data_IF_372144291261
#
_entry.id   IF_372144291261
#
_cell.length_a   1.000
_cell.length_b   1.000
_cell.length_c   1.000
_cell.angle_alpha   90.00
_cell.angle_beta   90.00
_cell.angle_gamma   90.00
#
_symmetry.space_group_name_H-M   'P 1'
#
loop_
_entity.id
_entity.type
_entity.pdbx_description
1 polymer ?
#
# COMPACT_ATOMS: atom_id res chain seq x y z
N UNK A 1 -4.06 -31.80 -34.07
CA UNK A 1 -1.98 -31.38 -34.37
C UNK A 1 -2.10 -30.69 -35.74
N UNK A 2 -1.87 -29.95 -35.43
CA UNK A 2 -2.03 -28.89 -37.02
C UNK A 2 -1.31 -27.50 -37.04
N UNK A 3 0.07 -27.71 -36.94
CA UNK A 3 1.07 -27.08 -38.17
C UNK A 3 1.00 -25.60 -37.98
N UNK A 4 2.24 -25.18 -37.85
CA UNK A 4 2.68 -23.78 -37.63
C UNK A 4 2.98 -23.13 -38.82
N UNK A 5 3.07 -22.14 -39.04
CA UNK A 5 3.07 -21.33 -40.33
C UNK A 5 3.82 -20.03 -40.51
N UNK A 6 4.63 -19.32 -39.49
CA UNK A 6 5.50 -18.20 -39.53
C UNK A 6 5.93 -17.09 -40.84
N UNK A 7 4.88 -15.97 -40.79
CA UNK A 7 5.75 -15.17 -41.65
C UNK A 7 6.61 -14.23 -40.84
N UNK A 8 7.42 -13.38 -41.21
CA UNK A 8 8.39 -12.92 -41.13
C UNK A 8 8.31 -11.13 -41.36
N UNK A 9 8.23 -10.24 -40.81
CA UNK A 9 8.42 -8.64 -41.39
C UNK A 9 9.06 -8.33 -42.65
N UNK A 10 8.22 -7.12 -42.66
CA UNK A 10 8.88 -5.76 -43.31
C UNK A 10 8.27 -4.61 -43.37
N UNK A 11 8.64 -3.10 -42.74
CA UNK A 11 8.76 -2.18 -42.94
C UNK A 11 7.28 -1.04 -42.52
N UNK A 12 7.84 -0.27 -41.76
CA UNK A 12 7.49 0.95 -41.53
C UNK A 12 6.45 2.42 -41.51
N UNK A 13 6.20 3.14 -41.15
CA UNK A 13 7.03 4.24 -40.11
C UNK A 13 6.72 4.68 -38.83
N UNK A 14 7.57 5.18 -38.48
CA UNK A 14 7.99 6.25 -37.15
C UNK A 14 6.82 7.98 -37.78
N UNK A 15 5.88 8.22 -36.64
CA UNK A 15 5.87 9.89 -37.06
C UNK A 15 5.36 10.42 -35.48
N UNK A 16 6.66 11.28 -35.04
CA UNK A 16 6.44 11.73 -33.84
C UNK A 16 6.12 13.44 -34.31
N UNK A 17 4.91 13.39 -32.79
CA UNK A 17 4.75 15.15 -33.19
C UNK A 17 4.51 15.52 -31.31
N UNK A 18 5.44 16.56 -31.75
CA UNK A 18 5.33 17.34 -30.18
C UNK A 18 4.15 18.39 -30.62
N UNK A 19 3.41 18.74 -29.24
CA UNK A 19 2.69 19.72 -29.77
C UNK A 19 2.50 20.57 -28.03
N UNK A 20 3.59 21.58 -27.78
CA UNK A 20 3.20 22.47 -27.06
C UNK A 20 2.61 23.80 -27.52
N UNK A 21 1.55 23.89 -26.90
CA UNK A 21 0.41 25.31 -27.05
C UNK A 21 0.78 26.63 -25.90
N UNK A 22 1.52 27.48 -26.82
CA UNK A 22 1.22 28.39 -26.09
C UNK A 22 0.37 29.10 -25.71
N UNK A 23 0.35 29.69 -24.79
CA UNK A 23 -0.67 31.35 -24.44
C UNK A 23 0.19 32.61 -24.32
N UNK A 24 -0.25 33.22 -25.39
CA UNK A 24 0.51 35.28 -25.86
C UNK A 24 -0.39 36.06 -24.56
N UNK A 25 0.66 36.62 -24.23
CA UNK A 25 0.22 37.97 -23.50
C UNK A 25 -0.43 39.23 -24.16
N UNK A 26 -0.26 40.38 -23.33
CA UNK A 26 -0.70 41.58 -23.74
C UNK A 26 -2.28 41.88 -23.75
N UNK A 27 -2.66 43.32 -23.24
CA UNK A 27 -2.64 44.23 -22.57
C UNK A 27 -3.27 44.78 -21.80
N UNK A 28 -2.98 45.42 -20.60
CA UNK A 28 -2.52 46.57 -20.57
C UNK A 28 -3.80 47.47 -20.44
N UNK A 29 -4.22 48.04 -19.06
CA UNK A 29 -4.57 49.40 -18.21
C UNK A 29 -4.89 49.97 -16.88
N UNK A 30 -4.18 50.85 -16.30
CA UNK A 30 -3.75 51.71 -15.29
C UNK A 30 -5.00 51.72 -14.52
N UNK A 31 -4.80 52.21 -13.38
CA UNK A 31 -5.55 53.09 -12.42
C UNK A 31 -5.28 53.09 -10.80
N UNK A 32 -4.46 53.81 -10.77
CA UNK A 32 -4.07 53.88 -9.71
C UNK A 32 -5.44 53.76 -8.12
N UNK A 33 -5.19 53.42 -6.70
CA UNK A 33 -5.45 53.77 -5.99
C UNK A 33 -5.30 53.07 -4.28
N UNK A 34 -4.48 53.96 -3.58
CA UNK A 34 -4.37 53.23 -2.21
C UNK A 34 -4.38 51.89 -1.36
N UNK A 35 -3.45 51.83 -0.51
CA UNK A 35 -3.01 50.52 0.25
C UNK A 35 -3.99 49.77 1.21
N UNK A 36 -3.64 48.66 0.96
CA UNK A 36 -3.96 47.29 2.00
C UNK A 36 -2.87 46.14 1.57
N UNK A 37 -1.98 46.06 2.08
CA UNK A 37 -1.32 45.23 2.12
C UNK A 37 -1.73 43.80 2.65
N UNK A 38 -2.22 43.03 1.67
CA UNK A 38 -3.15 41.83 1.71
C UNK A 38 -1.61 41.03 1.59
N UNK A 39 -1.34 40.52 3.25
CA UNK A 39 -0.05 39.83 3.56
C UNK A 39 -0.64 38.69 2.44
N UNK A 40 -0.73 37.72 1.80
CA UNK A 40 -0.99 36.83 1.21
C UNK A 40 -0.32 35.57 1.82
N UNK A 41 -0.16 34.73 3.20
CA UNK A 41 0.19 33.79 3.11
C UNK A 41 0.25 33.19 2.63
N UNK A 42 1.09 32.41 1.77
CA UNK A 42 1.29 31.26 1.38
C UNK A 42 1.34 30.68 2.20
N UNK A 43 0.14 29.74 2.74
CA UNK A 43 0.27 28.06 3.84
C UNK A 43 0.98 27.53 2.32
N UNK A 44 2.50 27.33 2.51
CA UNK A 44 3.42 26.55 1.97
C UNK A 44 2.70 25.17 2.88
N UNK A 45 2.04 23.86 2.26
CA UNK A 45 1.97 22.90 2.88
C UNK A 45 3.19 21.99 3.08
N UNK A 46 3.95 22.17 4.22
CA UNK A 46 5.22 21.61 4.66
C UNK A 46 4.85 19.96 4.88
N UNK A 47 5.40 19.17 3.70
CA UNK A 47 5.77 17.98 3.29
C UNK A 47 6.37 17.63 5.02
N UNK A 48 5.84 17.09 5.37
CA UNK A 48 6.29 17.10 7.10
C UNK A 48 7.48 15.83 6.63
N UNK A 49 8.75 15.43 6.44
CA UNK A 49 9.45 14.65 5.91
C UNK A 49 9.58 13.56 7.59
N UNK A 50 9.48 12.09 6.93
CA UNK A 50 8.87 11.01 7.50
C UNK A 50 10.05 11.10 9.14
N UNK A 51 9.50 11.53 10.59
CA UNK A 51 10.04 11.74 11.45
C UNK A 51 11.36 9.88 11.77
N UNK A 52 11.97 10.30 12.13
CA UNK A 52 12.87 9.11 12.59
C UNK A 52 12.33 8.34 14.19
N UNK A 53 12.56 7.14 13.83
CA UNK A 53 12.12 6.66 15.08
C UNK A 53 12.53 6.26 16.36
N UNK A 54 11.92 5.31 17.26
CA UNK A 54 12.48 4.95 18.75
C UNK A 54 11.89 3.96 19.20
N UNK A 55 12.94 3.44 19.61
CA UNK A 55 12.22 1.80 20.09
C UNK A 55 11.24 1.58 20.76
N UNK A 56 10.73 2.35 21.77
CA UNK A 56 9.60 2.27 21.94
C UNK A 56 8.38 2.19 21.19
N UNK A 57 7.99 2.65 20.10
CA UNK A 57 7.43 2.95 18.78
C UNK A 57 7.46 1.87 18.11
N UNK A 58 8.59 0.99 17.87
CA UNK A 58 8.65 -0.26 17.39
C UNK A 58 8.12 -1.18 18.20
N UNK A 59 8.21 -1.12 19.52
CA UNK A 59 7.56 -2.09 20.59
C UNK A 59 6.05 -2.16 20.53
N UNK A 60 5.94 -1.00 20.30
CA UNK A 60 3.90 -0.44 20.53
C UNK A 60 3.38 -1.43 19.18
N UNK A 61 4.14 -0.65 18.13
CA UNK A 61 3.77 -1.28 16.40
C UNK A 61 3.58 -2.93 16.72
N UNK A 62 5.00 -3.69 16.94
CA UNK A 62 5.04 -5.12 17.52
C UNK A 62 3.71 -5.31 18.13
N UNK A 63 3.73 -4.82 19.47
CA UNK A 63 2.42 -5.02 20.13
C UNK A 63 0.95 -5.30 19.42
N UNK A 64 0.81 -4.06 19.04
CA UNK A 64 -0.58 -4.08 17.93
C UNK A 64 -0.74 -5.55 16.94
N UNK A 65 0.23 -5.34 16.22
CA UNK A 65 0.59 -6.49 15.36
C UNK A 65 0.44 -8.17 16.23
N UNK A 66 0.92 -8.16 16.69
CA UNK A 66 0.83 -9.25 17.69
C UNK A 66 -0.76 -10.04 18.45
N UNK A 67 -1.30 -8.69 18.44
CA UNK A 67 -2.47 -8.45 19.36
C UNK A 67 -3.24 -8.62 18.13
N UNK A 68 -3.09 -8.36 17.01
CA UNK A 68 -4.34 -8.30 15.85
C UNK A 68 -4.03 -9.94 15.16
N UNK A 69 -2.93 -10.30 14.72
CA UNK A 69 -2.36 -11.88 14.83
C UNK A 69 -3.15 -12.88 15.74
N UNK A 70 -3.10 -12.79 17.18
CA UNK A 70 -3.99 -13.32 18.18
C UNK A 70 -5.39 -13.48 18.03
N UNK A 71 -6.07 -12.39 17.39
CA UNK A 71 -7.00 -11.94 17.45
C UNK A 71 -7.92 -12.89 16.03
N UNK A 72 -7.09 -12.65 15.25
CA UNK A 72 -6.91 -13.78 14.24
C UNK A 72 -6.77 -15.37 13.83
N UNK A 73 -5.97 -15.81 15.12
CA UNK A 73 -6.04 -17.16 15.13
C UNK A 73 -7.07 -17.81 16.13
N UNK A 74 -7.36 -16.33 16.89
CA UNK A 74 -8.65 -17.07 17.92
C UNK A 74 -9.81 -17.22 17.32
N UNK A 75 -10.17 -16.61 16.25
CA UNK A 75 -11.49 -15.72 15.59
C UNK A 75 -11.86 -15.29 16.40
N UNK A 76 -11.19 -13.99 17.08
CA UNK A 76 -12.20 -13.09 17.88
C UNK A 76 -12.31 -12.17 17.40
N UNK A 77 -13.42 -11.89 17.09
CA UNK A 77 -14.01 -10.60 16.27
C UNK A 77 -13.66 -9.42 17.15
N UNK A 78 -14.05 -9.65 18.13
CA UNK A 78 -13.90 -8.08 19.33
C UNK A 78 -12.83 -7.89 19.41
N UNK A 79 -11.78 -8.49 19.82
CA UNK A 79 -10.25 -8.54 19.81
C UNK A 79 -9.99 -7.97 18.62
N UNK A 80 -10.38 -8.34 17.35
CA UNK A 80 -9.63 -7.60 15.89
C UNK A 80 -10.29 -5.93 16.00
N UNK A 81 -11.45 -6.33 15.99
CA UNK A 81 -11.76 -4.58 15.92
C UNK A 81 -11.00 -3.55 16.69
N UNK A 82 -10.65 -4.32 17.95
CA UNK A 82 -10.18 -3.10 18.94
C UNK A 82 -8.77 -2.76 18.22
N UNK A 83 -8.33 -3.93 17.78
CA UNK A 83 -6.71 -3.30 17.39
C UNK A 83 -6.17 -3.07 16.15
N UNK A 84 -7.62 -3.06 15.23
CA UNK A 84 -7.90 -3.00 13.33
C UNK A 84 -8.15 -1.82 13.42
N UNK A 85 -7.70 -0.87 12.40
CA UNK A 85 -7.96 0.54 11.79
C UNK A 85 -9.60 0.29 11.64
N UNK A 86 -10.48 1.10 11.54
CA UNK A 86 -11.65 1.39 11.42
C UNK A 86 -11.90 1.40 9.76
N UNK A 87 -11.18 2.00 9.28
CA UNK A 87 -11.40 1.93 7.49
C UNK A 87 -10.78 0.54 6.76
N UNK A 88 -9.36 -0.15 7.65
CA UNK A 88 -9.72 -1.70 7.24
C UNK A 88 -10.89 -2.67 7.84
N UNK A 89 -11.41 -2.26 9.00
CA UNK A 89 -12.87 -2.83 9.48
C UNK A 89 -13.59 -3.26 8.11
N UNK A 90 -13.75 -2.02 7.96
CA UNK A 90 -14.94 -1.44 6.56
C UNK A 90 -14.40 -2.02 5.37
N UNK A 91 -13.45 -1.79 4.95
CA UNK A 91 -12.91 -2.17 3.86
C UNK A 91 -12.86 -3.78 3.77
N UNK A 92 -12.49 -4.78 4.66
CA UNK A 92 -12.58 -6.23 4.49
C UNK A 92 -14.45 -7.01 4.93
N UNK A 93 -15.09 -6.31 5.83
CA UNK A 93 -16.38 -6.03 5.71
C UNK A 93 -16.91 -5.93 4.20
N UNK A 94 -16.74 -4.93 3.55
CA UNK A 94 -17.53 -4.47 2.73
C UNK A 94 -17.08 -5.68 1.49
N UNK A 95 -15.60 -5.92 0.95
CA UNK A 95 -15.34 -7.34 0.07
C UNK A 95 -15.60 -8.30 0.52
N UNK A 96 -15.76 -9.03 1.75
CA UNK A 96 -16.20 -10.39 2.07
C UNK A 96 -18.13 -10.51 1.91
N UNK A 97 -18.80 -9.24 1.68
CA UNK A 97 -19.93 -8.93 1.09
C UNK A 97 -20.59 -8.97 0.15
N UNK A 98 -19.59 -8.24 -0.93
CA UNK A 98 -19.34 -8.02 -2.47
C UNK A 98 -19.39 -9.28 -2.33
N UNK A 99 -18.10 -10.36 -2.20
CA UNK A 99 -18.44 -11.38 -2.44
C UNK A 99 -19.60 -12.84 -2.25
N UNK A 100 -20.88 -12.11 -1.30
CA UNK A 100 -21.26 -13.10 -0.45
C UNK A 100 -21.15 -14.16 0.24
N UNK A 101 -19.88 -13.71 0.76
CA UNK A 101 -19.11 -14.38 1.86
C UNK A 101 -20.23 -14.17 3.33
N UNK A 102 -20.42 -15.03 4.26
CA UNK A 102 -20.76 -14.29 5.56
C UNK A 102 -19.78 -13.85 6.50
N UNK A 103 -20.12 -12.18 7.07
CA UNK A 103 -18.93 -12.00 7.90
C UNK A 103 -19.67 -11.82 8.85
N UNK A 104 -18.77 -12.47 10.46
CA UNK A 104 -17.76 -11.92 10.29
C UNK A 104 -17.04 -13.69 10.02
N UNK A 105 -17.82 -15.10 9.60
CA UNK A 105 -17.19 -15.98 9.64
C UNK A 105 -16.03 -16.11 8.66
N UNK A 106 -16.38 -15.71 7.42
CA UNK A 106 -15.49 -15.59 6.28
C UNK A 106 -14.10 -14.58 6.51
N UNK A 107 -14.12 -14.26 7.51
CA UNK A 107 -12.43 -12.86 7.87
C UNK A 107 -11.75 -14.20 8.32
N UNK A 108 -12.14 -15.09 9.21
CA UNK A 108 -11.00 -15.87 9.94
C UNK A 108 -10.62 -17.35 8.95
N UNK A 109 -11.41 -17.17 7.39
CA UNK A 109 -10.90 -18.32 6.84
C UNK A 109 -9.93 -18.17 6.07
N UNK A 110 -9.24 -17.39 6.41
CA UNK A 110 -7.98 -16.97 5.22
C UNK A 110 -6.70 -18.23 5.49
N UNK A 111 -6.70 -18.39 3.85
CA UNK A 111 -5.71 -19.63 4.34
C UNK A 111 -4.03 -19.80 4.49
N UNK A 112 -3.88 -17.86 3.93
CA UNK A 112 -2.68 -17.56 4.90
C UNK A 112 -2.52 -17.25 6.28
N UNK A 113 -1.76 -17.73 7.03
CA UNK A 113 -1.34 -17.31 7.83
C UNK A 113 -0.47 -16.23 8.00
N UNK A 114 -0.74 -14.46 8.94
CA UNK A 114 0.12 -13.82 9.03
C UNK A 114 1.23 -14.19 10.04
N UNK A 115 2.48 -14.02 9.46
CA UNK A 115 3.89 -14.31 9.81
C UNK A 115 4.26 -13.89 10.97
N UNK A 116 4.83 -14.71 11.97
CA UNK A 116 5.65 -14.12 12.91
C UNK A 116 6.62 -12.94 12.81
N UNK A 117 7.11 -12.11 13.66
CA UNK A 117 7.91 -10.97 13.64
C UNK A 117 9.04 -11.66 14.19
N UNK A 118 9.23 -12.41 14.88
CA UNK A 118 10.65 -13.35 15.27
C UNK A 118 11.24 -14.06 14.67
N UNK A 119 12.60 -14.04 14.64
CA UNK A 119 13.65 -13.72 13.53
C UNK A 119 13.82 -13.01 12.29
N UNK A 120 12.50 -12.32 12.21
CA UNK A 120 12.97 -10.93 11.62
C UNK A 120 13.54 -9.59 12.26
N UNK A 121 14.52 -9.63 11.01
CA UNK A 121 15.62 -7.95 11.52
C UNK A 121 14.71 -6.42 11.40
N UNK A 122 14.28 -5.91 12.29
CA UNK A 122 13.43 -4.80 12.31
C UNK A 122 14.49 -3.68 11.65
N UNK A 123 14.21 -3.41 10.41
CA UNK A 123 14.50 -2.20 9.80
C UNK A 123 14.81 -0.15 9.64
N UNK A 124 13.50 -0.01 9.89
CA UNK A 124 12.83 1.34 10.54
C UNK A 124 11.31 1.15 10.66
N UNK A 125 11.16 2.32 11.34
CA UNK A 125 9.38 2.95 11.41
C UNK A 125 9.71 4.30 10.77
N UNK A 126 8.56 4.22 10.14
CA UNK A 126 8.43 5.57 8.98
C UNK A 126 7.08 6.15 9.49
N UNK A 127 7.09 7.11 10.11
CA UNK A 127 5.83 8.06 10.58
C UNK A 127 5.70 9.33 9.67
N UNK A 128 3.90 9.46 9.32
CA UNK A 128 3.71 10.77 8.39
C UNK A 128 2.34 10.91 8.59
N UNK A 129 2.43 11.76 10.16
CA UNK A 129 0.79 12.44 10.66
C UNK A 129 0.39 11.64 11.14
N UNK A 130 -1.00 10.67 10.89
CA UNK A 130 -1.61 9.80 11.46
C UNK A 130 -1.50 8.60 10.70
N UNK A 131 -0.21 8.44 9.82
CA UNK A 131 -0.10 6.94 9.30
C UNK A 131 1.53 6.58 9.56
N UNK A 132 1.32 4.99 9.73
CA UNK A 132 2.91 4.82 10.02
C UNK A 132 3.31 3.74 9.22
N UNK A 133 4.41 3.28 8.76
CA UNK A 133 4.52 1.55 8.46
C UNK A 133 5.68 1.28 9.03
N UNK A 134 5.87 -0.03 9.59
CA UNK A 134 7.14 -0.70 10.30
C UNK A 134 7.98 -1.52 9.21
N UNK A 135 8.89 -1.64 8.67
CA UNK A 135 9.67 -2.38 8.41
C UNK A 135 10.49 -3.45 8.63
N UNK A 136 10.57 -4.90 8.60
CA UNK A 136 11.25 -5.86 8.75
C UNK A 136 11.55 -6.46 7.76
N UNK A 137 13.06 -7.03 7.38
CA UNK A 137 13.32 -7.68 7.10
C UNK A 137 13.75 -9.40 7.27
N UNK A 138 13.27 -10.32 6.46
CA UNK A 138 13.82 -11.98 6.09
C UNK A 138 13.03 -12.60 6.19
N UNK A 139 12.72 -13.75 6.63
CA UNK A 139 12.14 -15.37 5.98
C UNK A 139 11.24 -14.96 6.84
N UNK A 140 9.92 -14.30 6.60
CA UNK A 140 8.63 -14.21 6.79
C UNK A 140 8.37 -15.73 6.47
N UNK A 141 7.41 -16.54 7.21
CA UNK A 141 6.81 -17.62 7.20
C UNK A 141 5.14 -17.32 7.27
N UNK A 142 4.19 -17.61 5.94
CA UNK A 142 2.88 -17.59 5.79
C UNK A 142 2.14 -18.65 6.18
N UNK A 143 2.50 -19.82 6.48
CA UNK A 143 2.28 -20.98 6.68
C UNK A 143 1.96 -21.69 4.60
N UNK A 144 2.51 -21.59 4.14
CA UNK A 144 2.26 -21.78 2.61
C UNK A 144 3.58 -22.02 1.93
N UNK A 145 3.10 -23.28 1.44
CA UNK A 145 4.91 -24.43 1.15
C UNK A 145 5.91 -24.40 2.27
N UNK A 146 6.82 -25.47 1.56
CA UNK A 146 7.91 -26.02 2.62
C UNK A 146 8.93 -24.69 3.09
N UNK A 147 8.96 -24.65 3.89
CA UNK A 147 9.51 -23.68 4.71
C UNK A 147 11.21 -23.44 4.02
N UNK A 148 11.76 -24.56 3.32
CA UNK A 148 13.23 -24.25 2.46
C UNK A 148 12.86 -23.43 1.44
N UNK A 149 11.51 -22.92 0.90
CA UNK A 149 11.04 -21.98 -0.23
C UNK A 149 11.44 -20.73 0.44
N UNK A 150 10.90 -20.46 1.82
CA UNK A 150 11.37 -19.26 2.36
C UNK A 150 12.09 -18.52 1.69
N UNK A 151 12.22 -16.95 1.18
CA UNK A 151 13.20 -16.36 1.10
C UNK A 151 13.23 -15.35 1.77
N UNK A 152 14.37 -14.45 1.88
CA UNK A 152 13.89 -13.22 2.53
C UNK A 152 13.39 -11.93 1.69
N UNK A 153 12.39 -11.44 2.58
CA UNK A 153 11.21 -10.55 2.22
C UNK A 153 11.43 -9.04 2.98
N UNK A 154 10.63 -7.89 2.15
CA UNK A 154 10.22 -7.23 3.65
C UNK A 154 9.22 -7.21 3.79
N UNK A 155 8.76 -7.17 5.25
CA UNK A 155 7.72 -7.44 5.87
C UNK A 155 7.59 -5.96 6.08
N UNK A 156 6.34 -4.93 5.77
CA UNK A 156 5.64 -3.48 6.13
C UNK A 156 4.54 -3.78 6.61
N UNK A 157 4.59 -3.48 7.75
CA UNK A 157 3.06 -3.19 8.77
C UNK A 157 2.71 -1.72 8.74
N UNK A 158 1.42 -1.65 8.43
CA UNK A 158 1.02 -0.50 7.94
C UNK A 158 0.09 0.11 9.24
N UNK A 159 -0.06 0.69 9.96
CA UNK A 159 -0.75 1.49 10.86
C UNK A 159 -1.36 2.92 10.98
N UNK A 160 -2.22 2.99 11.50
CA UNK A 160 -3.18 4.18 11.21
C UNK A 160 -3.85 4.74 12.86
N UNK A 161 -3.14 5.98 12.74
CA UNK A 161 -3.54 6.49 14.67
C UNK A 161 -5.07 7.14 13.76
N UNK A 162 -5.99 6.64 15.23
CA UNK A 162 -7.88 7.01 14.80
C UNK A 162 -8.01 7.61 16.61
N UNK A 163 -8.93 8.80 16.39
CA UNK A 163 -9.05 9.78 17.79
C UNK A 163 -7.68 9.56 18.99
N UNK A 164 -6.91 9.59 18.14
CA UNK A 164 -5.27 10.10 19.03
C UNK A 164 -4.71 8.32 19.22
N UNK A 165 -5.18 6.93 18.67
CA UNK A 165 -5.05 5.69 19.20
C UNK A 165 -4.63 5.06 18.07
N UNK A 166 -2.98 4.39 18.06
CA UNK A 166 -2.63 4.08 16.85
C UNK A 166 -3.52 2.33 16.20
N UNK A 167 -3.76 1.79 15.61
CA UNK A 167 -4.19 0.43 15.09
C UNK A 167 -4.09 0.13 14.15
N UNK A 168 -3.37 -1.82 13.97
CA UNK A 168 -3.06 -1.83 12.34
C UNK A 168 -4.10 -2.37 11.38
N UNK A 169 -3.50 -1.67 10.53
CA UNK A 169 -4.40 -1.22 9.22
C UNK A 169 -3.87 -2.48 8.12
N UNK A 170 -2.01 -2.74 7.37
CA UNK A 170 -2.50 -3.69 6.45
C UNK A 170 -0.62 -4.46 6.89
N UNK A 171 -1.14 -5.76 6.27
CA UNK A 171 0.78 -6.26 5.91
C UNK A 171 0.85 -6.70 4.58
N UNK A 172 1.75 -5.79 4.39
CA UNK A 172 2.43 -6.16 2.79
C UNK A 172 3.72 -6.49 2.52
N UNK A 173 4.41 -7.75 1.53
CA UNK A 173 5.17 -8.18 1.60
C UNK A 173 5.56 -7.57 0.06
N UNK A 174 6.99 -7.27 0.18
CA UNK A 174 7.71 -6.49 -0.94
C UNK A 174 9.03 -7.22 -0.85
N UNK A 175 8.68 -8.57 -2.36
CA UNK A 175 9.82 -9.08 -2.81
C UNK A 175 10.63 -8.22 -3.55
N UNK A 176 11.82 -8.77 -3.44
CA UNK A 176 13.14 -8.39 -3.95
C UNK A 176 13.75 -9.59 -4.54
N UNK A 177 13.75 -10.58 -4.49
CA UNK A 177 14.32 -11.65 -5.09
C UNK A 177 16.10 -11.89 -4.30
N UNK A 178 16.62 -12.30 -5.53
CA UNK A 178 18.03 -12.28 -5.32
C UNK A 178 18.97 -10.92 -5.86
N UNK A 179 18.38 -10.07 -5.25
CA UNK A 179 19.20 -8.70 -5.63
C UNK A 179 20.33 -8.40 -4.62
N UNK A 180 21.31 -8.66 -5.67
CA UNK A 180 22.78 -8.47 -4.72
C UNK A 180 23.02 -6.93 -4.07
N UNK A 181 22.56 -5.88 -4.89
CA UNK A 181 22.70 -4.61 -4.47
C UNK A 181 21.82 -3.89 -3.22
N UNK A 182 20.45 -4.41 -3.18
CA UNK A 182 19.48 -4.80 -2.13
C UNK A 182 20.36 -5.32 -0.56
N UNK A 183 21.00 -6.79 -1.11
CA UNK A 183 21.68 -7.50 0.04
C UNK A 183 22.77 -6.55 0.48
N UNK A 184 23.42 -6.05 -0.20
CA UNK A 184 24.36 -4.87 -0.21
C UNK A 184 24.11 -3.99 1.04
N UNK A 185 23.07 -3.38 0.28
CA UNK A 185 22.51 -2.32 1.16
C UNK A 185 22.03 -2.46 2.79
N UNK A 186 21.22 -3.55 2.71
CA UNK A 186 21.01 -3.89 4.24
C UNK A 186 22.18 -4.46 5.05
N UNK A 187 23.26 -5.43 4.66
CA UNK A 187 24.84 -5.22 5.23
C UNK A 187 25.07 -3.74 5.57
N UNK A 188 25.20 -2.84 4.71
CA UNK A 188 25.84 -1.98 4.63
C UNK A 188 24.77 -0.65 5.93
N UNK A 189 23.74 -1.49 6.28
CA UNK A 189 22.52 -0.10 6.90
C UNK A 189 22.45 0.89 5.96
N UNK A 190 22.60 0.68 4.82
CA UNK A 190 21.78 2.19 3.88
C UNK A 190 20.44 1.80 3.94
N UNK A 191 19.69 2.79 4.02
CA UNK A 191 18.22 3.33 4.14
C UNK A 191 17.99 3.98 2.73
N UNK A 192 18.47 4.09 2.07
CA UNK A 192 18.39 4.63 1.23
C UNK A 192 16.78 4.03 0.11
N UNK A 193 16.91 2.40 0.45
CA UNK A 193 15.67 1.96 -0.45
C UNK A 193 14.63 2.42 0.47
N UNK A 194 14.58 3.11 1.48
CA UNK A 194 13.14 3.24 2.14
C UNK A 194 12.37 4.38 2.20
N UNK A 195 12.85 5.03 1.13
CA UNK A 195 12.60 6.43 0.46
C UNK A 195 11.47 5.64 -0.86
N UNK A 196 11.39 4.21 -1.31
CA UNK A 196 10.40 4.04 -2.30
C UNK A 196 9.21 4.03 -1.65
N UNK A 197 8.29 4.30 -2.52
CA UNK A 197 6.49 4.28 -2.33
C UNK A 197 6.08 3.24 -1.22
N UNK A 198 6.27 1.96 -1.64
CA UNK A 198 6.03 0.90 -1.56
C UNK A 198 6.44 1.08 0.28
N UNK A 199 7.40 1.40 1.13
CA UNK A 199 7.58 1.33 2.07
C UNK A 199 7.45 2.80 2.55
N UNK A 200 7.20 3.88 2.27
CA UNK A 200 6.46 4.96 2.74
C UNK A 200 4.99 4.71 3.29
N UNK A 201 4.76 5.24 4.37
CA UNK A 201 3.58 5.75 5.01
C UNK A 201 2.80 6.41 4.29
N UNK A 202 1.19 6.30 4.01
CA UNK A 202 0.37 6.92 2.72
C UNK A 202 0.25 8.49 3.76
N UNK A 203 0.61 9.32 2.74
CA UNK A 203 0.33 10.89 3.17
C UNK A 203 -0.54 11.26 3.96
N UNK A 204 -1.87 10.56 3.94
CA UNK A 204 -3.57 10.84 4.72
C UNK A 204 -4.04 9.73 5.19
N UNK A 205 -4.64 9.23 5.85
CA UNK A 205 -5.31 7.87 6.96
C UNK A 205 -6.41 7.89 4.88
N UNK A 206 -6.81 6.63 4.77
CA UNK A 206 -7.92 6.50 3.92
C UNK A 206 -9.49 6.87 4.21
N UNK A 207 -9.86 7.46 3.81
CA UNK A 207 -11.78 7.88 3.38
C UNK A 207 -12.15 6.72 4.34
N UNK A 208 -12.81 6.31 5.45
CA UNK A 208 -14.07 5.74 6.10
C UNK A 208 -15.25 5.49 4.51
N UNK A 209 -15.28 4.31 3.91
CA UNK A 209 -16.69 4.10 3.58
C UNK A 209 -17.96 3.60 4.15
N UNK A 210 -18.56 4.11 3.45
CA UNK A 210 -19.72 3.32 3.53
C UNK A 210 -19.96 1.61 4.16
N UNK A 211 -21.02 1.20 4.50
CA UNK A 211 -21.34 -0.28 4.72
C UNK A 211 -21.95 -0.50 2.87
N UNK A 212 -21.60 -1.80 2.54
CA UNK A 212 -21.85 -2.21 1.58
C UNK A 212 -22.56 -2.99 1.79
N UNK A 213 -24.38 -3.43 0.88
CA UNK A 213 -25.08 -4.38 0.87
C UNK A 213 -23.80 -5.70 -0.11
N UNK A 214 -24.99 -7.13 0.17
CA UNK A 214 -24.66 -8.02 -0.87
C UNK A 214 -25.25 -7.54 -2.05
N UNK A 215 -24.29 -7.99 -3.46
CA UNK A 215 -24.94 -7.64 -4.50
C UNK A 215 -25.69 -8.78 -5.40
N UNK A 216 -26.24 -8.35 -5.98
CA UNK A 216 -27.69 -9.35 -6.51
C UNK A 216 -27.13 -10.63 -7.63
N UNK A 217 -25.62 -9.68 -7.95
CA UNK A 217 -25.03 -10.85 -9.18
C UNK A 217 -23.69 -10.46 -8.91
N UNK A 218 -22.47 -11.63 -9.29
CA UNK A 218 -21.47 -12.00 -9.21
C UNK A 218 -20.97 -12.15 -10.74
N UNK A 219 -20.11 -11.20 -11.09
CA UNK A 219 -19.49 -11.31 -12.02
C UNK A 219 -17.94 -11.88 -12.49
N UNK A 220 -17.70 -12.59 -12.97
CA UNK A 220 -15.92 -13.22 -13.07
C UNK A 220 -15.64 -12.88 -14.79
N UNK A 221 -14.62 -11.90 -14.53
CA UNK A 221 -13.90 -11.93 -15.58
C UNK A 221 -12.43 -12.62 -16.09
N UNK A 222 -12.50 -13.43 -16.81
CA UNK A 222 -10.81 -14.26 -17.12
C UNK A 222 -10.39 -13.36 -17.91
N UNK A 223 -9.12 -12.81 -17.90
CA UNK A 223 -8.23 -11.86 -19.00
C UNK A 223 -7.19 -12.81 -19.43
N UNK A 224 -6.71 -13.28 -20.84
CA UNK A 224 -5.59 -13.49 -20.61
C UNK A 224 -4.80 -12.52 -21.81
N UNK A 225 -4.35 -11.43 -21.67
CA UNK A 225 -3.38 -11.13 -22.71
C UNK A 225 -1.63 -11.51 -22.60
N UNK A 226 -1.25 -11.84 -24.04
CA UNK A 226 0.21 -12.16 -23.99
C UNK A 226 0.73 -11.03 -25.22
N UNK A 227 1.65 -9.96 -24.63
CA UNK A 227 2.35 -8.81 -25.36
C UNK A 227 1.10 -7.52 -25.80
N UNK A 228 0.08 -7.56 -25.38
CA UNK A 228 -0.75 -6.70 -25.24
C UNK A 228 -1.55 -6.02 -24.03
N UNK A 229 -1.85 -4.36 -24.18
CA UNK A 229 -2.46 -3.98 -23.11
C UNK A 229 -3.98 -4.16 -23.10
N UNK A 230 -4.72 -5.07 -21.92
CA UNK A 230 -5.97 -5.17 -21.79
C UNK A 230 -6.53 -4.02 -21.04
N UNK A 231 -7.53 -3.47 -21.79
CA UNK A 231 -8.86 -2.50 -20.77
C UNK A 231 -9.97 -3.22 -20.71
N UNK A 232 -10.23 -3.78 -19.49
CA UNK A 232 -11.79 -3.96 -18.99
C UNK A 232 -12.68 -3.10 -18.49
N UNK A 233 -13.78 -2.60 -19.09
CA UNK A 233 -14.72 -1.89 -18.57
C UNK A 233 -15.92 -2.66 -17.92
N UNK A 234 -16.32 -2.90 -16.41
CA UNK A 234 -17.29 -2.67 -16.01
C UNK A 234 -18.50 -2.22 -15.25
N UNK A 235 -19.26 -1.74 -16.03
CA UNK A 235 -20.94 -0.33 -15.71
C UNK A 235 -20.94 -0.92 -14.14
#
# INVERSE_FOLDING_TARGET
MARNEGARISDLPRGGGHGMVAAVLMNLRSCFCFGLAWLTMSASAQEVAPAVSTPPMQRQFEGLYSAWRDAMEKQDLKAWEQVTAQARQMRVRNEIVSQRLRFPDALFLSPVRAPELRGLSWVDTLVRGDTASSVYFGKADFGLGEPSEIRDNFVVLRFLREFGVWKFDNLRVVKFGDDSEMIAKIRNQDRSYLDAPEFQPDAKPPKLMGQVNAPDFIAEIWVTAAGYEATVTVN
#
